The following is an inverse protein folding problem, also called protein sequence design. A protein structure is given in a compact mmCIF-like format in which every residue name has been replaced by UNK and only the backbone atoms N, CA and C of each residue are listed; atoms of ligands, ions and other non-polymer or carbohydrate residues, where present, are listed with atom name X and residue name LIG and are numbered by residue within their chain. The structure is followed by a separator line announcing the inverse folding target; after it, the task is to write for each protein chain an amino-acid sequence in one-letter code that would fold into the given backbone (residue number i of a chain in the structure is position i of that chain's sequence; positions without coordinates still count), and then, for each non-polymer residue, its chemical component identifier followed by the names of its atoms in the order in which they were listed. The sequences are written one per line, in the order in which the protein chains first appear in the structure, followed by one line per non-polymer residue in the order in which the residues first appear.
data_IF_635789968168
#
_entry.id   IF_635789968168
#
_cell.length_a   1.000
_cell.length_b   1.000
_cell.length_c   1.000
_cell.angle_alpha   90.00
_cell.angle_beta   90.00
_cell.angle_gamma   90.00
#
_symmetry.space_group_name_H-M   'P 1'
#
loop_
_entity.id
_entity.type
_entity.pdbx_description
1 polymer ?
#
# COMPACT_ATOMS: atom_id res chain seq x y z
N UNK A 1 -17.35 19.73 -12.64
CA UNK A 1 -18.03 18.43 -11.92
C UNK A 1 -18.99 18.35 -11.02
N UNK A 2 -19.22 19.35 -9.73
CA UNK A 2 -19.91 20.12 -9.20
C UNK A 2 -21.26 20.14 -9.95
N UNK A 3 -21.37 20.77 -10.80
CA UNK A 3 -23.10 20.85 -11.49
C UNK A 3 -23.46 19.53 -11.77
N UNK A 4 -22.45 18.34 -12.43
CA UNK A 4 -23.17 17.50 -13.14
C UNK A 4 -23.63 16.32 -11.40
N UNK A 5 -23.00 16.57 -10.39
CA UNK A 5 -23.28 16.26 -9.29
C UNK A 5 -24.35 16.24 -9.09
N UNK A 6 -24.68 17.78 -9.09
CA UNK A 6 -26.03 18.83 -8.56
C UNK A 6 -27.31 18.51 -9.34
N UNK A 7 -26.87 17.97 -10.67
CA UNK A 7 -27.90 17.64 -11.11
C UNK A 7 -28.42 15.99 -10.91
N UNK A 8 -27.91 15.32 -10.94
CA UNK A 8 -27.88 13.89 -10.31
C UNK A 8 -28.28 13.79 -9.31
N UNK A 9 -28.19 14.71 -8.22
CA UNK A 9 -28.96 14.72 -7.14
C UNK A 9 -30.44 14.96 -7.30
N UNK A 10 -30.67 15.84 -8.34
CA UNK A 10 -32.08 16.65 -8.58
C UNK A 10 -32.76 16.22 -9.39
N UNK A 11 -31.72 14.57 -10.13
CA UNK A 11 -32.91 13.30 -11.03
C UNK A 11 -33.34 12.51 -9.51
N UNK A 12 -32.09 11.96 -9.23
CA UNK A 12 -32.12 10.54 -7.83
C UNK A 12 -32.66 11.36 -6.49
N UNK A 13 -32.59 12.42 -6.20
CA UNK A 13 -32.55 12.65 -5.11
C UNK A 13 -32.21 11.72 -3.54
N UNK A 14 -32.93 11.51 -2.38
CA UNK A 14 -32.60 10.52 -1.58
C UNK A 14 -33.31 9.34 -1.61
N UNK A 15 -33.14 9.17 -3.06
CA UNK A 15 -34.02 7.60 -3.66
C UNK A 15 -32.73 6.76 -3.57
N UNK A 16 -33.06 5.36 -2.89
CA UNK A 16 -31.70 4.19 -2.93
C UNK A 16 -31.59 4.33 -4.76
N UNK A 17 -30.37 4.37 -5.00
CA UNK A 17 -29.91 3.76 -6.02
C UNK A 17 -30.04 2.57 -6.50
N UNK A 18 -30.68 1.97 -7.72
CA UNK A 18 -30.69 0.71 -8.29
C UNK A 18 -29.78 0.28 -9.53
N UNK A 19 -28.93 0.86 -9.76
CA UNK A 19 -28.14 1.21 -10.45
C UNK A 19 -26.69 2.01 -10.23
N UNK A 20 -25.24 1.60 -10.72
CA UNK A 20 -24.09 2.46 -9.96
C UNK A 20 -24.59 3.45 -11.41
N UNK A 21 -23.87 4.84 -10.09
CA UNK A 21 -23.97 5.99 -11.60
C UNK A 21 -22.76 6.77 -11.62
N UNK A 22 -22.45 7.40 -12.52
CA UNK A 22 -21.39 7.68 -13.05
C UNK A 22 -21.51 9.24 -13.23
N UNK A 23 -20.01 9.72 -12.59
CA UNK A 23 -19.95 11.32 -13.05
C UNK A 23 -18.59 11.20 -13.84
N UNK A 24 -18.33 11.07 -15.18
CA UNK A 24 -16.94 10.95 -16.14
C UNK A 24 -16.44 12.30 -16.19
N UNK A 25 -15.38 12.83 -15.81
CA UNK A 25 -14.71 13.89 -16.20
C UNK A 25 -13.51 13.50 -16.95
N UNK A 26 -13.45 15.02 -18.09
CA UNK A 26 -12.37 14.34 -19.29
C UNK A 26 -11.46 15.34 -19.16
N UNK A 27 -10.03 15.23 -19.79
CA UNK A 27 -9.16 16.12 -19.94
C UNK A 27 -9.46 17.23 -19.61
N UNK A 28 -8.65 17.87 -18.51
CA UNK A 28 -9.06 19.59 -18.08
C UNK A 28 -8.38 19.43 -16.74
N UNK A 29 -8.16 21.13 -16.47
CA UNK A 29 -8.08 21.33 -14.69
C UNK A 29 -9.51 21.78 -14.40
N UNK A 30 -9.82 21.72 -13.18
CA UNK A 30 -11.25 21.48 -12.83
C UNK A 30 -10.94 22.77 -11.51
N UNK A 31 -11.23 24.54 -11.41
CA UNK A 31 -10.77 24.77 -10.76
C UNK A 31 -12.18 24.76 -9.49
N UNK A 32 -12.83 23.91 -8.92
CA UNK A 32 -13.47 23.35 -7.84
C UNK A 32 -13.57 22.46 -6.68
N UNK A 33 -14.44 22.54 -5.93
CA UNK A 33 -14.52 21.32 -4.96
C UNK A 33 -15.81 20.60 -5.05
N UNK A 34 -15.28 18.93 -5.86
CA UNK A 34 -16.35 18.02 -5.40
C UNK A 34 -16.92 17.44 -4.29
N UNK A 35 -18.29 18.20 -4.27
CA UNK A 35 -18.89 17.60 -2.31
C UNK A 35 -20.05 16.81 -3.17
N UNK A 36 -19.96 15.53 -3.26
CA UNK A 36 -21.47 14.71 -3.39
C UNK A 36 -22.44 14.81 -2.58
N UNK A 37 -23.47 14.56 -2.78
CA UNK A 37 -24.51 15.75 -1.55
C UNK A 37 -24.73 13.73 -0.57
N UNK A 38 -24.42 14.73 0.39
CA UNK A 38 -24.74 13.79 1.89
C UNK A 38 -25.93 12.59 1.60
N UNK A 39 -27.12 12.95 1.03
CA UNK A 39 -28.15 12.21 1.04
C UNK A 39 -27.70 11.11 0.01
N UNK A 40 -26.82 10.79 -0.93
CA UNK A 40 -26.77 10.06 -1.68
C UNK A 40 -27.23 8.46 -1.44
N UNK A 41 -27.80 7.49 -1.62
CA UNK A 41 -27.79 6.48 -0.93
C UNK A 41 -27.99 5.07 -1.90
N UNK A 42 -26.85 5.07 -2.28
CA UNK A 42 -26.04 3.58 -3.23
C UNK A 42 -26.97 2.19 -2.74
N UNK A 43 -27.62 1.57 -2.89
CA UNK A 43 -27.67 -0.02 -2.69
C UNK A 43 -26.76 -0.52 -2.23
N UNK A 44 -25.86 -0.92 -1.20
CA UNK A 44 -25.17 -1.22 -0.46
C UNK A 44 -25.23 -2.86 -0.31
N UNK A 45 -26.63 -3.94 -1.03
CA UNK A 45 -26.61 -4.89 -0.67
C UNK A 45 -26.36 -5.82 -1.83
N UNK A 46 -26.72 -4.69 -3.03
CA UNK A 46 -26.40 -5.04 -4.62
C UNK A 46 -25.26 -4.58 -5.17
N UNK A 47 -24.00 -3.78 -4.05
CA UNK A 47 -23.23 -3.65 -4.06
C UNK A 47 -23.18 -1.97 -5.39
N UNK A 48 -23.94 -1.46 -5.51
CA UNK A 48 -24.65 0.15 -6.03
C UNK A 48 -23.53 0.96 -5.77
N UNK A 49 -22.68 2.25 -6.87
CA UNK A 49 -21.74 2.71 -5.77
C UNK A 49 -22.22 4.47 -6.62
N UNK A 50 -21.55 5.43 -6.44
CA UNK A 50 -21.57 6.40 -7.03
C UNK A 50 -19.95 6.62 -7.82
N UNK A 51 -19.37 6.53 -8.88
CA UNK A 51 -18.44 6.80 -9.62
C UNK A 51 -18.22 7.95 -9.73
N UNK A 52 -17.13 8.38 -9.83
CA UNK A 52 -16.18 9.54 -10.45
C UNK A 52 -15.07 9.40 -10.45
N UNK A 53 -15.31 9.67 -12.50
CA UNK A 53 -13.93 8.58 -13.00
C UNK A 53 -13.33 9.59 -14.16
N UNK A 54 -12.04 9.83 -13.95
CA UNK A 54 -11.32 10.57 -15.03
C UNK A 54 -11.73 9.52 -16.37
N UNK A 55 -11.72 9.57 -17.52
CA UNK A 55 -11.85 9.21 -18.73
C UNK A 55 -10.98 8.31 -18.97
N UNK A 56 -11.52 7.12 -19.02
CA UNK A 56 -9.91 5.79 -18.89
C UNK A 56 -9.07 6.21 -20.36
N UNK A 57 -9.36 6.95 -21.51
CA UNK A 57 -8.93 6.82 -22.42
C UNK A 57 -8.06 8.09 -22.89
N UNK A 58 -7.66 9.03 -21.38
CA UNK A 58 -7.02 10.02 -21.01
C UNK A 58 -5.75 9.25 -20.27
N UNK A 59 -4.74 10.23 -19.96
CA UNK A 59 -3.51 10.03 -18.71
C UNK A 59 -4.62 11.04 -17.40
N UNK A 60 -4.75 10.27 -16.42
CA UNK A 60 -5.16 10.97 -14.79
C UNK A 60 -4.43 12.21 -14.48
N UNK A 61 -3.04 12.37 -15.33
CA UNK A 61 -2.08 13.42 -15.32
C UNK A 61 -2.93 14.83 -15.79
N UNK A 62 -4.00 14.26 -17.09
CA UNK A 62 -4.73 15.49 -17.47
C UNK A 62 -6.00 15.81 -16.90
N UNK A 63 -6.35 14.90 -15.78
CA UNK A 63 -7.73 15.42 -15.84
C UNK A 63 -7.51 15.66 -14.04
N UNK A 64 -7.66 17.10 -13.60
CA UNK A 64 -7.58 17.26 -12.72
C UNK A 64 -8.42 18.32 -12.05
N UNK A 65 -8.30 17.37 -10.78
CA UNK A 65 -9.38 18.81 -9.50
C UNK A 65 -8.87 19.52 -8.97
N UNK A 66 -9.02 20.71 -9.17
CA UNK A 66 -7.77 21.33 -8.26
C UNK A 66 -8.16 22.69 -7.93
N UNK A 67 -9.15 22.74 -6.96
CA UNK A 67 -9.57 24.22 -5.67
C UNK A 67 -8.48 25.29 -6.06
N UNK A 68 -8.37 26.06 -6.00
CA UNK A 68 -7.70 27.92 -5.91
C UNK A 68 -8.36 27.93 -4.32
N UNK A 69 -9.36 28.35 -4.13
CA UNK A 69 -10.16 28.84 -2.94
C UNK A 69 -10.72 27.67 -2.21
N UNK A 70 -10.66 26.81 -2.45
CA UNK A 70 -11.04 25.49 -1.78
C UNK A 70 -10.28 25.22 -0.29
N UNK A 71 -10.70 23.91 0.31
CA UNK A 71 -10.40 23.26 1.28
C UNK A 71 -10.26 21.89 0.81
N UNK A 72 -11.12 21.26 0.13
CA UNK A 72 -10.65 20.02 -0.62
C UNK A 72 -11.07 20.04 -2.30
N UNK A 73 -9.94 19.16 -3.04
CA UNK A 73 -10.32 18.60 -4.06
C UNK A 73 -11.40 17.66 -4.24
N UNK A 74 -11.49 16.83 -2.86
CA UNK A 74 -12.65 15.73 -3.15
C UNK A 74 -13.21 15.61 -1.61
N UNK A 75 -14.51 16.41 -1.19
CA UNK A 75 -15.05 16.05 -0.20
C UNK A 75 -16.35 15.45 0.38
N UNK A 76 -15.83 13.79 0.62
CA UNK A 76 -17.71 12.99 0.19
C UNK A 76 -17.95 13.15 2.08
N UNK A 77 -19.15 12.77 1.62
CA UNK A 77 -19.84 12.86 2.88
C UNK A 77 -20.96 11.63 2.69
N UNK A 78 -21.33 11.16 1.85
CA UNK A 78 -21.85 9.75 1.34
C UNK A 78 -21.50 8.55 1.13
N UNK A 79 -22.22 7.39 1.26
CA UNK A 79 -21.35 6.40 1.59
C UNK A 79 -21.24 5.64 0.08
N UNK A 80 -20.49 4.38 -0.08
CA UNK A 80 -19.88 3.76 -1.03
C UNK A 80 -19.78 4.36 -2.34
N UNK A 81 -18.71 5.97 -2.48
CA UNK A 81 -18.30 6.88 -3.92
C UNK A 81 -16.95 6.05 -3.73
N UNK A 82 -16.61 5.95 -5.18
CA UNK A 82 -15.14 5.40 -5.94
C UNK A 82 -14.78 6.90 -6.71
N UNK A 83 -13.74 6.82 -6.32
CA UNK A 83 -12.72 8.31 -7.19
C UNK A 83 -11.72 7.43 -7.91
N UNK A 84 -11.99 7.46 -8.89
CA UNK A 84 -10.58 7.08 -9.82
C UNK A 84 -10.35 7.57 -11.38
N UNK A 85 -8.93 7.19 -11.85
CA UNK A 85 -8.40 7.71 -12.73
C UNK A 85 -8.14 9.33 -12.97
N UNK A 86 -7.78 9.88 -12.18
CA UNK A 86 -7.54 11.64 -11.86
C UNK A 86 -6.70 12.00 -10.85
N UNK A 87 -6.08 13.03 -11.10
CA UNK A 87 -5.33 13.89 -10.15
C UNK A 87 -6.48 14.88 -9.03
N UNK A 88 -5.95 14.52 -7.91
CA UNK A 88 -6.71 15.55 -6.63
C UNK A 88 -5.89 15.96 -6.45
N UNK A 89 -5.69 17.51 -6.22
CA UNK A 89 -4.41 18.40 -6.01
C UNK A 89 -5.41 19.67 -4.77
N UNK A 90 -5.06 19.61 -3.41
CA UNK A 90 -5.56 21.01 -3.18
C UNK A 90 -4.81 21.66 -2.74
N UNK A 91 -4.65 22.93 -3.57
CA UNK A 91 -3.91 24.16 -3.83
C UNK A 91 -4.14 24.83 -2.32
N UNK A 92 -2.85 25.34 -1.71
CA UNK A 92 -2.70 26.23 -0.40
C UNK A 92 -3.62 26.43 0.63
N UNK A 93 -3.62 25.82 1.68
CA UNK A 93 -3.73 25.95 2.85
C UNK A 93 -3.73 25.32 4.22
N UNK A 94 -3.56 25.31 5.59
CA UNK A 94 -2.90 24.72 6.44
C UNK A 94 -3.39 23.43 7.04
N UNK A 95 -4.86 23.79 6.09
CA UNK A 95 -6.15 22.94 6.43
C UNK A 95 -6.65 21.99 5.53
N UNK A 96 -6.05 22.27 4.29
CA UNK A 96 -6.73 21.64 3.22
C UNK A 96 -6.26 20.50 2.77
N UNK A 97 -6.91 19.29 2.56
CA UNK A 97 -6.76 17.81 2.02
C UNK A 97 -7.38 17.75 1.16
N UNK A 98 -6.46 17.00 0.10
CA UNK A 98 -6.43 16.19 -1.42
C UNK A 98 -7.95 15.66 -1.41
N UNK A 99 -8.33 14.88 -0.63
CA UNK A 99 -9.74 14.11 -0.34
C UNK A 99 -9.74 13.88 1.18
N UNK A 100 -11.01 14.09 1.54
CA UNK A 100 -11.78 13.85 2.58
C UNK A 100 -12.82 12.71 2.55
N UNK A 101 -12.94 12.26 3.47
CA UNK A 101 -14.16 11.59 3.97
C UNK A 101 -14.66 11.75 5.10
N UNK A 102 -15.90 12.15 5.32
CA UNK A 102 -16.23 12.63 6.78
C UNK A 102 -17.08 11.43 7.11
N UNK A 103 -17.84 11.99 8.02
CA UNK A 103 -18.45 10.73 9.21
C UNK A 103 -19.27 10.04 8.40
N UNK A 104 -20.05 10.51 7.35
CA UNK A 104 -20.97 10.05 6.58
C UNK A 104 -20.83 8.87 5.16
N UNK A 105 -19.43 8.88 5.26
CA UNK A 105 -18.69 8.76 4.16
C UNK A 105 -17.74 6.77 4.55
N UNK A 106 -18.87 6.12 4.75
CA UNK A 106 -18.65 4.60 4.93
C UNK A 106 -18.33 3.97 3.41
N UNK A 107 -17.12 3.31 3.39
CA UNK A 107 -16.72 2.59 1.96
C UNK A 107 -16.25 3.70 1.05
N UNK A 108 -15.13 4.40 1.04
CA UNK A 108 -14.67 5.06 0.22
C UNK A 108 -13.74 4.44 -0.81
N UNK A 109 -13.67 4.55 -1.91
CA UNK A 109 -12.71 3.65 -2.07
C UNK A 109 -11.62 4.99 -3.44
N UNK A 110 -10.48 5.18 -3.19
CA UNK A 110 -9.56 5.96 -4.03
C UNK A 110 -8.52 5.10 -5.14
N UNK A 111 -8.95 4.71 -6.30
CA UNK A 111 -8.37 4.01 -7.15
C UNK A 111 -7.89 4.57 -8.27
N UNK A 112 -6.25 4.10 -8.75
CA UNK A 112 -5.36 4.95 -9.91
C UNK A 112 -5.62 6.58 -9.79
N UNK A 113 -5.39 7.06 -9.31
CA UNK A 113 -5.61 8.70 -8.74
C UNK A 113 -3.93 9.01 -8.48
N UNK A 114 -3.52 10.16 -8.91
CA UNK A 114 -2.89 11.11 -8.08
C UNK A 114 -3.53 11.75 -7.36
N UNK A 115 -2.41 11.41 -5.78
CA UNK A 115 -3.04 12.67 -4.62
C UNK A 115 -2.09 13.52 -4.26
N UNK A 116 -2.63 14.79 -4.20
CA UNK A 116 -1.38 15.45 -3.81
C UNK A 116 -1.87 16.68 -2.77
N UNK A 117 -1.33 16.68 -1.45
CA UNK A 117 -1.41 17.48 -0.31
C UNK A 117 -0.55 18.76 -0.43
N UNK A 118 -0.80 19.73 -1.18
CA UNK A 118 0.37 20.55 -1.39
C UNK A 118 0.78 21.91 0.20
N UNK A 119 0.13 21.00 1.25
CA UNK A 119 -0.30 22.34 2.71
C UNK A 119 0.37 21.12 3.42
N UNK A 120 0.62 21.85 4.44
CA UNK A 120 1.21 21.30 6.36
C UNK A 120 0.03 19.87 6.70
N UNK A 121 -0.82 19.90 5.91
CA UNK A 121 -2.19 19.28 6.50
C UNK A 121 -2.13 17.90 5.71
N UNK A 122 -2.75 16.93 5.95
CA UNK A 122 -2.37 15.49 5.50
C UNK A 122 -3.31 15.53 3.84
N UNK A 123 -2.61 14.71 3.45
CA UNK A 123 -2.74 14.65 1.65
C UNK A 123 -4.53 13.47 1.71
N UNK A 124 -4.52 12.99 2.36
CA UNK A 124 -5.69 12.09 2.93
C UNK A 124 -6.54 12.03 4.49
N UNK A 125 -7.90 12.56 4.57
CA UNK A 125 -7.96 12.67 5.79
C UNK A 125 -9.23 11.78 5.89
N UNK A 126 -9.66 10.67 6.81
CA UNK A 126 -10.62 9.97 6.75
C UNK A 126 -11.44 10.06 8.35
N UNK A 127 -12.74 9.98 8.80
CA UNK A 127 -13.00 9.61 9.82
C UNK A 127 -13.93 8.13 9.74
N UNK A 128 -13.34 7.46 8.81
CA UNK A 128 -14.73 5.85 8.12
C UNK A 128 -13.48 5.13 7.27
N UNK A 129 -14.12 4.35 7.03
CA UNK A 129 -13.65 3.44 5.89
C UNK A 129 -13.04 3.78 4.71
N UNK A 130 -11.53 3.74 4.80
CA UNK A 130 -10.96 4.45 3.04
C UNK A 130 -10.09 3.37 2.55
N UNK A 131 -10.24 2.74 1.41
CA UNK A 131 -9.68 1.90 0.62
C UNK A 131 -8.86 2.95 -0.52
N UNK A 132 -7.45 2.90 -0.59
CA UNK A 132 -6.71 3.09 -1.34
C UNK A 132 -5.80 2.50 -2.10
N UNK A 133 -5.68 2.18 -3.34
CA UNK A 133 -5.30 1.24 -4.70
C UNK A 133 -4.57 2.02 -5.52
N UNK A 134 -3.80 1.06 -6.15
CA UNK A 134 -2.90 1.66 -7.07
C UNK A 134 -3.04 3.36 -7.32
N UNK A 135 -2.71 3.87 -6.04
CA UNK A 135 -2.71 5.45 -6.15
C UNK A 135 -1.15 5.65 -5.76
N UNK A 136 -0.79 6.73 -6.51
CA UNK A 136 0.37 7.65 -6.17
C UNK A 136 0.10 8.72 -5.01
N UNK A 137 0.66 9.20 -3.76
CA UNK A 137 -0.18 10.06 -3.00
C UNK A 137 1.26 10.65 -2.41
N UNK A 138 1.18 12.23 -2.88
CA UNK A 138 2.30 12.82 -2.18
C UNK A 138 1.68 14.16 -1.46
N UNK A 139 2.44 14.26 -0.40
CA UNK A 139 2.35 15.43 1.02
C UNK A 139 3.51 15.92 1.27
N UNK A 140 2.98 17.10 1.45
CA UNK A 140 3.95 18.37 2.23
C UNK A 140 4.02 18.42 3.74
N UNK A 141 2.75 17.73 4.46
CA UNK A 141 2.86 17.57 5.71
C UNK A 141 2.63 15.56 6.29
N UNK A 142 1.58 15.60 6.84
CA UNK A 142 1.40 14.24 6.79
C UNK A 142 0.55 13.70 5.85
N UNK A 143 1.10 12.61 5.62
CA UNK A 143 0.39 11.58 4.86
C UNK A 143 -1.17 11.75 4.63
N UNK A 144 -1.66 10.37 5.14
CA UNK A 144 -2.68 9.75 5.56
C UNK A 144 -3.06 9.92 6.97
N UNK A 145 -4.30 10.32 7.53
CA UNK A 145 -4.81 10.40 8.19
C UNK A 145 -6.21 9.68 8.25
N UNK A 146 -6.50 8.30 9.56
CA UNK A 146 -7.59 7.69 9.78
C UNK A 146 -7.90 6.22 10.28
N UNK A 147 -9.06 5.96 10.68
CA UNK A 147 -9.72 4.63 10.58
C UNK A 147 -10.81 4.17 10.44
N UNK A 148 -11.39 2.58 9.93
CA UNK A 148 -10.42 2.27 9.50
C UNK A 148 -9.36 2.76 7.96
N UNK A 149 -8.48 2.17 7.68
CA UNK A 149 -7.85 2.34 6.12
C UNK A 149 -6.96 1.15 5.77
N UNK A 150 -7.45 0.64 4.64
CA UNK A 150 -7.03 0.36 3.66
C UNK A 150 -5.63 0.77 2.23
N UNK A 151 -4.70 0.71 2.55
CA UNK A 151 -4.12 0.92 1.13
C UNK A 151 -3.31 -0.41 0.59
N UNK A 152 -3.26 0.02 -1.33
CA UNK A 152 -2.78 -1.83 -1.65
C UNK A 152 -1.97 -0.99 -2.68
N UNK A 153 -1.03 -1.29 -3.46
CA UNK A 153 -0.37 -1.14 -4.52
C UNK A 153 -0.33 0.47 -4.74
N UNK A 154 0.23 0.98 -3.87
CA UNK A 154 -0.08 2.29 -3.31
C UNK A 154 1.77 3.22 -3.01
N UNK A 155 2.30 3.99 -3.70
CA UNK A 155 3.15 4.67 -3.13
C UNK A 155 2.60 6.40 -2.33
N UNK A 156 2.99 6.13 -1.02
CA UNK A 156 3.12 7.57 -0.53
C UNK A 156 3.90 8.20 0.29
N UNK A 157 4.52 9.24 -0.52
CA UNK A 157 5.42 9.94 -0.62
C UNK A 157 5.49 11.21 0.05
N UNK A 158 6.50 12.31 0.91
CA UNK A 158 6.43 13.20 1.04
C UNK A 158 7.13 14.20 0.07
N UNK A 159 6.54 15.15 -0.20
CA UNK A 159 7.67 16.39 -0.86
C UNK A 159 8.18 17.22 -0.18
N UNK A 160 9.60 17.01 -0.46
CA UNK A 160 10.64 18.20 0.38
C UNK A 160 11.48 17.65 1.63
N UNK A 161 11.85 18.44 2.74
CA UNK A 161 12.75 18.01 3.63
C UNK A 161 11.88 17.09 4.48
N UNK A 162 12.55 16.27 5.11
CA UNK A 162 11.52 15.07 6.10
C UNK A 162 11.08 15.92 7.28
N UNK A 163 9.60 15.44 7.62
CA UNK A 163 8.97 15.99 8.46
C UNK A 163 7.60 15.33 8.63
N UNK A 164 6.92 15.29 9.46
CA UNK A 164 5.63 14.55 9.57
C UNK A 164 5.50 13.48 9.80
N UNK A 165 4.01 12.79 9.99
CA UNK A 165 4.08 11.14 10.02
C UNK A 165 3.18 10.74 8.38
N UNK A 166 3.86 10.01 7.76
CA UNK A 166 3.21 9.25 6.54
C UNK A 166 1.97 8.75 6.50
N UNK A 167 2.20 7.59 7.36
CA UNK A 167 0.57 7.21 7.95
C UNK A 167 0.20 6.99 9.49
N UNK A 168 -1.00 8.32 9.31
CA UNK A 168 -0.99 8.24 10.65
C UNK A 168 -2.63 7.88 10.59
N UNK A 169 -2.37 6.48 11.54
CA UNK A 169 -3.83 6.11 12.18
C UNK A 169 -4.40 6.86 13.41
N UNK A 170 -5.58 7.04 13.11
CA UNK A 170 -6.52 7.80 14.17
C UNK A 170 -8.03 7.58 14.39
N UNK A 171 -7.99 6.88 15.58
CA UNK A 171 -9.44 6.49 15.64
C UNK A 171 -9.63 4.92 15.89
N UNK A 172 -11.15 4.16 15.85
CA UNK A 172 -10.96 2.71 16.18
C UNK A 172 -11.02 2.40 14.74
N UNK A 173 -10.18 1.24 14.18
CA UNK A 173 -10.44 0.75 13.43
C UNK A 173 -8.88 0.09 13.16
N UNK A 174 -8.89 -0.85 11.80
CA UNK A 174 -7.34 -1.50 11.51
C UNK A 174 -7.06 -0.39 10.72
N UNK A 175 -5.75 -0.46 10.34
CA UNK A 175 -4.53 -0.26 9.30
C UNK A 175 -4.18 -1.54 8.56
N UNK A 176 -4.59 -1.73 7.43
CA UNK A 176 -4.08 -2.97 6.02
C UNK A 176 -3.57 -2.25 5.61
N UNK A 177 -2.29 -2.66 5.08
CA UNK A 177 -1.01 -1.70 3.82
C UNK A 177 -0.61 -3.13 3.44
N UNK A 178 -0.81 -3.07 2.50
CA UNK A 178 0.13 -4.52 1.70
C UNK A 178 0.52 -3.81 -0.26
N UNK A 179 1.81 -4.67 -0.15
CA UNK A 179 2.33 -4.38 -1.47
C UNK A 179 2.06 -2.90 -2.00
N UNK A 180 2.95 -1.95 -0.99
CA UNK A 180 2.92 -0.10 -1.04
C UNK A 180 3.97 0.25 -0.53
N UNK A 181 4.74 1.45 -1.33
CA UNK A 181 5.75 2.18 -0.33
C UNK A 181 5.18 3.29 0.48
N UNK A 182 5.93 3.53 1.07
CA UNK A 182 6.34 4.82 2.24
C UNK A 182 7.26 5.22 1.99
N UNK A 183 7.45 6.38 1.93
CA UNK A 183 8.69 7.25 1.85
C UNK A 183 8.97 8.66 2.55
N UNK A 184 9.88 9.30 3.19
CA UNK A 184 10.40 10.68 2.96
C UNK A 184 10.18 11.12 4.11
N UNK A 185 9.45 10.16 4.96
CA UNK A 185 8.73 11.14 6.46
C UNK A 185 9.62 11.00 7.78
N UNK A 186 9.07 11.79 8.69
CA UNK A 186 9.78 11.69 10.49
C UNK A 186 9.19 10.64 10.60
N UNK A 187 8.56 10.02 10.41
CA UNK A 187 7.37 8.65 11.15
C UNK A 187 6.77 8.30 9.64
N UNK A 188 7.24 7.20 8.84
CA UNK A 188 6.85 5.93 7.88
C UNK A 188 5.59 6.09 8.04
N UNK A 189 5.20 4.93 9.55
CA UNK A 189 3.64 4.49 9.76
C UNK A 189 3.97 4.88 11.47
N UNK A 190 2.42 5.19 11.75
CA UNK A 190 2.02 5.58 12.97
C UNK A 190 0.99 5.34 13.59
N UNK A 191 0.56 4.59 13.74
CA UNK A 191 -0.94 3.63 14.33
C UNK A 191 -1.09 4.08 15.63
N UNK A 192 -2.13 5.22 15.49
CA UNK A 192 -2.40 5.51 16.89
C UNK A 192 -3.42 4.36 17.99
N UNK A 193 -3.85 4.72 19.46
CA UNK A 193 -4.07 3.92 19.99
C UNK A 193 -5.71 2.81 19.46
N UNK A 194 -6.05 1.56 19.41
CA UNK A 194 -7.49 0.59 19.63
C UNK A 194 -6.99 0.06 18.02
N UNK A 195 -5.64 -0.12 17.29
CA UNK A 195 -5.67 -0.22 16.26
C UNK A 195 -5.23 -1.70 15.79
N UNK A 196 -5.64 -2.55 15.06
CA UNK A 196 -5.46 -3.37 14.33
C UNK A 196 -3.93 -2.98 13.18
N UNK A 197 -2.86 -3.00 13.75
CA UNK A 197 -2.02 -3.01 12.40
C UNK A 197 -1.73 -3.68 11.47
N UNK A 198 -1.82 -3.89 10.40
CA UNK A 198 -1.15 -5.13 9.31
C UNK A 198 -0.18 -3.98 8.26
N UNK A 199 1.14 -4.74 8.04
CA UNK A 199 1.77 -4.43 7.14
C UNK A 199 1.71 -5.54 6.70
N UNK A 200 1.86 -5.73 4.99
CA UNK A 200 2.50 -6.54 4.55
C UNK A 200 3.15 -6.51 3.17
N UNK A 201 4.29 -7.43 2.54
CA UNK A 201 5.03 -6.82 1.27
C UNK A 201 5.13 -5.23 1.42
N UNK A 202 5.34 -4.41 2.69
CA UNK A 202 5.60 -3.38 1.96
C UNK A 202 7.14 -2.57 1.85
N UNK A 203 7.20 -1.92 1.40
CA UNK A 203 8.96 -0.92 1.46
C UNK A 203 8.36 0.39 2.40
N UNK A 204 9.04 0.54 3.20
CA UNK A 204 9.29 2.20 4.37
C UNK A 204 10.91 2.43 4.36
N UNK A 205 11.10 3.92 3.13
CA UNK A 205 12.46 3.90 3.31
C UNK A 205 12.84 5.43 3.37
N UNK A 206 14.19 5.48 3.70
CA UNK A 206 14.47 7.25 3.95
C UNK A 206 13.24 8.47 4.80
N UNK A 207 12.96 7.38 5.82
CA UNK A 207 12.12 7.83 6.94
C UNK A 207 12.98 8.43 8.30
N UNK A 208 13.04 9.20 9.45
CA UNK A 208 13.67 9.05 10.82
C UNK A 208 12.98 8.11 11.20
N UNK A 209 11.84 7.51 11.88
CA UNK A 209 11.33 5.84 12.11
C UNK A 209 10.59 5.78 10.56
N UNK A 210 10.97 4.18 10.46
CA UNK A 210 9.99 3.67 9.65
C UNK A 210 8.97 3.12 10.29
N UNK A 211 8.84 2.14 11.64
CA UNK A 211 7.22 2.25 11.55
C UNK A 211 7.32 2.67 13.09
N UNK A 212 6.43 3.45 14.03
CA UNK A 212 6.47 4.18 15.42
C UNK A 212 5.03 3.46 15.80
N UNK A 213 5.46 2.12 16.79
CA UNK A 213 4.38 1.81 17.49
C UNK A 213 3.91 1.89 19.00
N UNK A 214 3.40 2.72 19.65
CA UNK A 214 3.34 3.32 20.86
C UNK A 214 2.16 2.29 21.44
N UNK A 215 2.42 2.07 22.75
CA UNK A 215 2.22 1.31 23.55
C UNK A 215 0.59 1.33 23.90
N UNK A 216 -0.04 2.47 23.67
CA UNK A 216 -1.57 2.52 24.13
C UNK A 216 -2.12 2.34 22.86
N UNK A 217 -2.31 0.64 23.02
CA UNK A 217 -3.64 -0.12 22.51
C UNK A 217 -3.79 -0.53 21.40
N UNK A 218 -2.70 -0.83 20.89
CA UNK A 218 -2.27 -1.80 19.39
C UNK A 218 -2.50 -2.90 20.12
N UNK A 219 -3.51 -4.06 19.41
CA UNK A 219 -3.96 -5.09 19.72
C UNK A 219 -3.13 -6.09 18.28
N UNK A 220 -1.64 -7.06 19.06
CA UNK A 220 -1.58 -7.51 17.89
C UNK A 220 -1.15 -7.27 16.21
N UNK A 221 0.35 -6.19 16.35
CA UNK A 221 0.67 -5.53 14.96
C UNK A 221 1.27 -6.32 14.35
N UNK A 222 1.06 -6.85 12.91
CA UNK A 222 1.40 -7.88 11.86
C UNK A 222 2.39 -7.34 11.14
N UNK A 223 3.66 -7.51 10.99
CA UNK A 223 4.63 -6.95 10.20
C UNK A 223 4.93 -8.04 9.26
N UNK A 224 4.72 -8.34 8.34
CA UNK A 224 5.05 -9.73 7.26
C UNK A 224 5.81 -9.27 6.27
N UNK A 225 7.19 -9.55 5.71
CA UNK A 225 7.61 -9.60 4.40
C UNK A 225 7.83 -7.56 4.05
N UNK A 226 8.31 -7.24 4.62
CA UNK A 226 8.37 -6.06 4.73
C UNK A 226 9.75 -5.32 4.43
N UNK A 227 10.25 -4.48 3.55
CA UNK A 227 11.40 -4.00 3.82
C UNK A 227 11.32 -2.52 4.03
N UNK A 228 12.37 -2.43 5.04
CA UNK A 228 12.86 -0.66 5.70
C UNK A 228 14.29 -0.23 5.44
N UNK A 229 14.86 0.43 4.89
CA UNK A 229 15.81 1.00 3.73
C UNK A 229 16.16 2.26 4.09
N UNK A 230 17.52 2.51 5.11
CA UNK A 230 17.96 3.78 4.97
C UNK A 230 16.95 4.95 5.97
N UNK A 231 16.34 3.71 6.79
CA UNK A 231 15.48 4.99 8.06
C UNK A 231 16.40 4.85 9.41
N UNK A 232 16.33 6.25 9.72
CA UNK A 232 17.57 6.34 11.10
C UNK A 232 16.89 5.60 12.05
N UNK A 233 15.40 4.82 12.27
CA UNK A 233 15.35 3.98 13.12
C UNK A 233 14.13 2.87 12.19
N UNK A 234 14.40 1.89 12.20
CA UNK A 234 13.47 1.32 11.46
C UNK A 234 12.21 0.62 11.85
N UNK A 235 12.25 0.44 13.25
CA UNK A 235 11.05 0.10 14.21
C UNK A 235 11.30 0.91 15.40
N UNK A 236 10.35 0.62 16.14
CA UNK A 236 10.36 1.38 17.18
C UNK A 236 9.32 1.06 17.81
N UNK A 237 9.56 0.10 18.95
CA UNK A 237 8.29 -0.36 19.81
C UNK A 237 8.60 -0.01 21.34
N UNK A 238 7.31 0.81 21.64
CA UNK A 238 6.98 1.38 23.34
C UNK A 238 7.12 0.38 23.90
N UNK A 239 7.03 -1.25 23.94
CA UNK A 239 7.95 -2.51 24.55
C UNK A 239 6.97 -3.38 23.44
N UNK A 240 8.83 -4.06 23.79
CA UNK A 240 9.19 -5.37 23.56
C UNK A 240 7.86 -6.32 24.19
N UNK A 241 7.42 -7.61 23.41
CA UNK A 241 6.99 -8.67 23.91
C UNK A 241 8.17 -9.32 24.74
N UNK A 242 7.79 -9.22 25.93
CA UNK A 242 8.85 -10.13 26.72
C UNK A 242 8.91 -11.11 26.52
N UNK A 243 9.91 -11.45 26.01
CA UNK A 243 10.31 -13.22 25.31
C UNK A 243 10.63 -14.12 26.68
N UNK A 244 10.08 -13.63 27.92
CA UNK A 244 10.80 -14.33 28.87
C UNK A 244 9.14 -14.87 29.46
N UNK A 245 8.26 -13.87 29.00
CA UNK A 245 6.64 -13.66 30.28
C UNK A 245 6.04 -14.27 29.45
N UNK A 246 5.20 -15.77 30.00
CA UNK A 246 4.08 -16.48 29.30
C UNK A 246 3.03 -15.28 29.07
N UNK A 247 3.00 -14.24 28.98
CA UNK A 247 1.89 -13.13 28.84
C UNK A 247 2.39 -12.48 27.22
N UNK A 248 2.35 -13.09 26.25
CA UNK A 248 2.28 -12.66 25.39
C UNK A 248 0.71 -11.48 25.46
N UNK A 249 0.49 -10.76 25.62
CA UNK A 249 -0.35 -9.91 25.72
C UNK A 249 -0.97 -9.82 23.74
N UNK A 250 -1.24 -9.86 23.01
CA UNK A 250 -1.95 -10.11 21.50
C UNK A 250 -0.69 -10.28 20.60
N UNK A 251 -0.75 -11.90 19.97
CA UNK A 251 0.03 -11.75 19.22
C UNK A 251 0.82 -10.82 18.36
N UNK A 252 1.83 -10.69 19.05
CA UNK A 252 2.78 -9.67 17.54
C UNK A 252 3.49 -10.54 16.70
N UNK A 253 3.18 -10.60 15.80
CA UNK A 253 3.61 -11.20 14.21
C UNK A 253 4.79 -9.97 13.77
N UNK A 254 5.78 -10.58 13.36
CA UNK A 254 6.99 -9.98 12.91
C UNK A 254 7.70 -10.93 12.14
N UNK A 255 7.86 -11.14 10.33
CA UNK A 255 8.17 -12.34 9.70
C UNK A 255 8.38 -11.55 8.35
N UNK A 256 10.14 -12.21 8.09
CA UNK A 256 10.60 -12.21 6.69
C UNK A 256 10.66 -10.71 6.65
N UNK A 257 11.32 -9.79 6.95
CA UNK A 257 10.66 -8.29 7.02
C UNK A 257 12.71 -8.30 6.92
N UNK A 258 12.67 -7.04 5.98
CA UNK A 258 14.32 -6.80 5.53
C UNK A 258 14.13 -5.86 6.09
N UNK A 259 15.77 -5.33 6.84
CA UNK A 259 15.89 -4.30 7.22
C UNK A 259 17.77 -3.70 6.37
N UNK A 260 18.02 -2.43 6.20
CA UNK A 260 19.12 -2.46 5.03
C UNK A 260 19.43 -0.86 5.34
N UNK A 261 20.76 -0.82 5.55
CA UNK A 261 21.37 0.54 5.96
C UNK A 261 21.59 1.08 6.92
N UNK A 262 21.26 0.22 8.45
CA UNK A 262 21.21 0.77 9.75
C UNK A 262 21.91 0.20 10.63
N UNK A 263 22.00 1.16 12.01
CA UNK A 263 22.81 0.68 13.13
C UNK A 263 21.67 0.25 13.78
N UNK A 264 20.48 0.52 14.18
CA UNK A 264 19.75 -0.17 15.07
C UNK A 264 18.31 -0.81 14.37
N UNK A 265 18.16 -1.93 14.81
CA UNK A 265 16.81 -2.98 14.12
C UNK A 265 15.88 -2.22 15.20
N UNK A 266 15.81 -1.82 16.18
CA UNK A 266 14.43 -1.18 17.20
C UNK A 266 14.55 -0.79 18.41
N UNK A 267 14.14 0.04 18.90
CA UNK A 267 14.73 0.87 20.00
C UNK A 267 13.12 0.80 20.69
N UNK A 268 13.36 0.69 21.89
CA UNK A 268 12.87 0.47 23.08
C UNK A 268 12.66 1.88 23.87
N UNK A 269 13.08 2.81 23.50
CA UNK A 269 13.41 3.95 24.65
C UNK A 269 14.93 3.70 25.44
N UNK A 270 15.37 2.69 25.41
CA UNK A 270 16.58 1.71 26.81
C UNK A 270 17.48 1.30 26.27
N UNK A 271 17.14 0.50 25.24
CA UNK A 271 18.36 -0.83 24.47
C UNK A 271 17.89 -0.21 22.89
N UNK A 272 19.35 -0.36 22.34
CA UNK A 272 19.21 -0.38 20.57
C UNK A 272 19.11 -2.04 20.75
N UNK A 273 18.43 -2.56 20.14
CA UNK A 273 18.72 -4.09 19.78
C UNK A 273 18.95 -4.08 18.02
N UNK A 274 19.61 -5.30 17.87
CA UNK A 274 19.39 -5.89 15.92
C UNK A 274 19.08 -6.16 15.48
N UNK A 275 18.59 -7.30 16.37
CA UNK A 275 17.96 -8.77 16.29
C UNK A 275 17.52 -8.59 14.26
N UNK A 276 17.54 -9.08 13.58
CA UNK A 276 17.41 -9.06 12.56
C UNK A 276 16.98 -10.53 12.03
N UNK A 277 15.55 -11.02 13.33
CA UNK A 277 15.21 -12.42 13.24
C UNK A 277 14.21 -12.70 14.32
N UNK A 278 13.08 -12.66 14.19
CA UNK A 278 12.00 -13.16 15.11
C UNK A 278 11.67 -14.72 14.29
N UNK A 279 12.35 -15.83 14.21
CA UNK A 279 12.07 -16.71 13.52
C UNK A 279 12.83 -17.16 12.15
N UNK A 280 13.92 -17.73 12.00
CA UNK A 280 14.95 -18.13 10.99
C UNK A 280 16.31 -18.81 11.59
N UNK A 281 15.49 -19.19 13.04
CA UNK A 281 16.31 -20.68 13.34
C UNK A 281 17.43 -21.27 12.90
N UNK A 282 18.18 -21.38 11.85
CA UNK A 282 19.07 -22.65 11.17
C UNK A 282 20.26 -21.76 10.05
N UNK A 283 20.01 -20.53 10.00
CA UNK A 283 20.77 -19.39 9.09
C UNK A 283 21.32 -18.40 9.47
N UNK A 284 21.72 -18.21 11.13
CA UNK A 284 22.24 -16.94 11.69
C UNK A 284 23.43 -17.06 12.70
N UNK A 285 23.99 -16.47 12.87
CA UNK A 285 25.11 -16.35 13.59
C UNK A 285 24.79 -16.68 15.04
N UNK A 286 25.82 -17.29 15.67
CA UNK A 286 25.81 -17.26 17.59
C UNK A 286 24.75 -15.93 17.97
N UNK A 287 24.12 -15.01 18.06
CA UNK A 287 23.45 -13.83 18.33
C UNK A 287 22.27 -13.98 17.13
N UNK A 288 21.59 -15.21 16.48
CA UNK A 288 20.46 -14.98 16.34
C UNK A 288 20.25 -14.06 14.79
N UNK A 289 21.31 -13.62 14.55
CA UNK A 289 21.56 -12.21 12.89
C UNK A 289 21.80 -13.29 11.66
N UNK A 290 21.27 -12.32 10.84
CA UNK A 290 21.62 -12.46 9.50
C UNK A 290 22.68 -11.06 9.29
N UNK A 291 23.88 -11.38 10.22
CA UNK A 291 24.93 -9.61 10.25
C UNK A 291 25.12 -9.29 9.20
N UNK A 292 25.02 -8.47 8.67
CA UNK A 292 26.17 -7.77 7.54
C UNK A 292 26.51 -8.37 6.32
N UNK A 293 25.39 -9.39 5.89
CA UNK A 293 24.97 -10.02 4.52
C UNK A 293 23.93 -8.75 3.88
N UNK A 294 24.76 -8.10 3.08
CA UNK A 294 23.65 -7.25 2.08
C UNK A 294 22.56 -8.19 1.13
N UNK A 295 21.09 -7.85 1.22
CA UNK A 295 20.09 -8.43 0.66
C UNK A 295 19.95 -8.58 -0.57
N UNK A 296 21.10 -7.59 -1.38
CA UNK A 296 21.42 -7.25 -2.85
C UNK A 296 20.35 -7.38 -3.47
N UNK A 297 19.86 -5.69 -3.20
CA UNK A 297 18.39 -5.13 -4.16
C UNK A 297 18.69 -4.89 -5.53
N UNK A 298 18.05 -4.71 -6.38
CA UNK A 298 18.78 -4.32 -7.62
C UNK A 298 18.58 -2.99 -7.72
N UNK A 299 17.96 -2.32 -7.64
CA UNK A 299 18.26 -0.72 -7.97
C UNK A 299 17.80 -0.01 -6.79
N UNK A 300 17.90 -0.21 -5.59
CA UNK A 300 17.48 0.64 -4.42
C UNK A 300 16.89 2.62 -4.56
N UNK A 301 17.97 2.34 -5.33
CA UNK A 301 18.49 4.12 -5.43
C UNK A 301 17.40 4.81 -6.22
N UNK A 302 16.68 3.43 -7.35
CA UNK A 302 15.66 4.57 -8.34
C UNK A 302 14.00 3.84 -7.57
N UNK A 303 14.23 3.45 -6.28
CA UNK A 303 12.66 2.85 -5.47
C UNK A 303 12.58 1.33 -6.27
N UNK A 304 13.69 0.28 -6.56
CA UNK A 304 13.87 -0.50 -7.47
C UNK A 304 14.38 -1.45 -6.27
N UNK A 305 13.16 -1.88 -5.16
CA UNK A 305 13.77 -3.12 -3.83
C UNK A 305 13.42 -4.52 -4.89
N UNK A 306 13.29 -4.78 -5.89
CA UNK A 306 13.33 -6.54 -6.28
C UNK A 306 14.63 -7.17 -5.72
N UNK A 307 14.86 -8.27 -5.08
CA UNK A 307 15.96 -9.15 -5.07
C UNK A 307 16.89 -9.18 -5.73
N UNK A 308 18.05 -8.72 -6.46
CA UNK A 308 18.78 -9.60 -7.58
C UNK A 308 18.71 -11.41 -7.68
N UNK A 309 19.08 -12.30 -8.52
CA UNK A 309 19.29 -13.49 -8.55
C UNK A 309 20.38 -13.98 -7.79
N UNK A 310 21.11 -13.11 -7.52
CA UNK A 310 22.29 -14.04 -6.27
C UNK A 310 22.16 -13.57 -4.72
N UNK A 311 20.85 -13.00 -4.29
CA UNK A 311 20.16 -12.83 -3.23
C UNK A 311 20.28 -13.82 -2.20
N UNK A 312 21.09 -13.26 -1.00
CA UNK A 312 21.35 -14.35 0.27
C UNK A 312 19.11 -14.15 0.95
N UNK A 313 18.42 -13.05 0.47
CA UNK A 313 16.93 -13.19 0.99
C UNK A 313 16.17 -14.33 -0.05
N UNK A 314 16.86 -14.62 -0.82
CA UNK A 314 16.08 -15.64 -2.51
C UNK A 314 15.63 -16.88 -1.48
N UNK A 315 14.22 -16.91 -0.95
CA UNK A 315 14.46 -18.44 -0.59
C UNK A 315 14.36 -19.11 0.88
N UNK A 316 14.35 -17.87 1.26
CA UNK A 316 14.89 -18.15 2.36
C UNK A 316 14.22 -17.44 3.64
N UNK A 317 12.86 -16.82 3.58
CA UNK A 317 12.00 -16.80 4.24
C UNK A 317 10.94 -17.72 4.77
N UNK A 318 10.91 -17.64 6.35
CA UNK A 318 9.80 -18.72 6.65
C UNK A 318 8.37 -18.47 5.92
N UNK A 319 7.88 -19.87 5.45
CA UNK A 319 6.53 -20.13 4.51
C UNK A 319 6.04 -19.40 5.28
N UNK A 320 4.54 -18.88 4.95
CA UNK A 320 3.02 -18.87 5.48
C UNK A 320 2.32 -19.89 5.47
N UNK A 321 2.80 -21.28 5.56
CA UNK A 321 2.98 -22.50 6.43
C UNK A 321 4.34 -23.42 6.71
N UNK A 322 5.31 -22.91 7.29
CA UNK A 322 6.31 -23.72 8.00
C UNK A 322 7.09 -25.08 7.41
N UNK A 323 8.50 -25.61 7.67
CA UNK A 323 9.11 -26.73 7.26
C UNK A 323 9.83 -27.29 8.21
N UNK A 324 9.64 -27.27 9.61
CA UNK A 324 9.79 -27.58 10.51
C UNK A 324 9.52 -27.12 11.80
N UNK A 325 8.34 -27.57 12.59
CA UNK A 325 8.79 -27.35 14.13
C UNK A 325 9.89 -27.18 15.07
N UNK A 326 10.49 -27.07 16.10
CA UNK A 326 11.39 -27.45 16.82
C UNK A 326 11.38 -28.61 17.54
N UNK A 327 9.98 -29.51 17.45
CA UNK A 327 9.90 -30.92 17.75
C UNK A 327 10.04 -31.90 16.85
N UNK A 328 11.23 -30.96 15.27
CA UNK A 328 11.22 -32.12 14.24
C UNK A 328 10.71 -32.55 13.24
N UNK A 329 9.46 -32.08 13.04
CA UNK A 329 8.08 -32.24 12.29
C UNK A 329 8.28 -31.72 11.35
N UNK A 330 8.31 -32.59 9.87
CA UNK A 330 8.30 -31.72 8.74
C UNK A 330 7.24 -30.61 8.15
N UNK A 331 7.35 -29.68 6.99
CA UNK A 331 7.21 -29.14 6.83
C UNK A 331 6.95 -28.31 5.16
N UNK A 332 6.68 -27.74 4.17
CA UNK A 332 6.99 -27.12 2.93
C UNK A 332 8.03 -26.59 2.11
N UNK A 333 8.24 -27.24 1.30
CA UNK A 333 9.39 -26.86 1.02
C UNK A 333 9.77 -25.61 -0.20
N UNK A 334 8.66 -24.54 -0.20
CA UNK A 334 8.73 -23.30 -0.65
C UNK A 334 8.67 -22.13 0.40
N UNK A 335 10.19 -22.31 0.80
CA UNK A 335 10.18 -20.69 1.16
C UNK A 335 9.92 -19.66 0.37
N UNK A 336 9.57 -18.63 1.01
CA UNK A 336 9.05 -17.09 0.62
C UNK A 336 10.59 -16.27 0.51
N UNK A 337 10.45 -15.31 -0.67
CA UNK A 337 11.66 -14.77 -0.11
C UNK A 337 11.53 -13.54 0.75
N UNK A 338 12.63 -12.91 1.48
CA UNK A 338 12.51 -12.34 2.29
C UNK A 338 12.38 -10.62 2.00
N UNK A 339 11.70 -9.45 2.64
CA UNK A 339 11.64 -8.45 2.19
C UNK A 339 10.11 -8.23 1.30
N UNK A 340 10.09 -6.91 0.37
CA UNK A 340 8.56 -6.82 -0.17
C UNK A 340 8.34 -6.96 -1.51
N UNK A 341 9.45 -7.60 -2.26
CA UNK A 341 9.61 -7.92 -3.62
C UNK A 341 8.49 -8.78 -4.12
N UNK A 342 7.11 -7.96 -4.76
CA UNK A 342 6.48 -8.58 -5.67
C UNK A 342 6.46 -9.06 -6.46
N UNK A 343 7.74 -10.08 -6.66
CA UNK A 343 7.82 -10.83 -8.02
C UNK A 343 7.45 -12.55 -6.79
N UNK A 344 6.26 -13.02 -6.85
CA UNK A 344 5.98 -14.26 -7.48
C UNK A 344 7.45 -15.08 -7.66
N UNK A 345 8.44 -15.62 -7.29
CA UNK A 345 9.45 -15.99 -7.15
C UNK A 345 9.17 -16.69 -9.10
N UNK A 346 9.96 -16.48 -9.85
CA UNK A 346 9.84 -16.38 -11.20
C UNK A 346 9.13 -17.62 -11.89
N UNK A 347 8.15 -18.22 -12.01
CA UNK A 347 7.76 -19.94 -12.38
C UNK A 347 8.90 -20.17 -13.05
N UNK A 348 9.34 -21.26 -13.14
CA UNK A 348 9.93 -21.78 -13.56
C UNK A 348 9.53 -21.96 -15.31
N UNK A 349 10.77 -21.63 -16.06
CA UNK A 349 10.30 -20.96 -17.11
C UNK A 349 9.15 -22.15 -17.34
N UNK A 350 7.80 -21.75 -18.20
CA UNK A 350 7.23 -22.78 -18.41
C UNK A 350 7.76 -23.46 -19.33
N UNK A 351 7.34 -24.84 -19.06
CA UNK A 351 8.10 -25.86 -20.09
C UNK A 351 7.11 -26.10 -21.66
N UNK A 352 6.80 -25.71 -22.26
CA UNK A 352 5.94 -25.09 -23.64
C UNK A 352 5.99 -27.18 -23.83
N UNK A 353 5.20 -28.24 -23.96
CA UNK A 353 5.28 -29.04 -24.61
C UNK A 353 4.78 -28.63 -26.12
N UNK A 354 5.43 -28.95 -27.26
CA UNK A 354 5.41 -28.10 -28.61
C UNK A 354 6.54 -27.48 -29.25
N UNK A 355 7.57 -27.43 -28.24
CA UNK A 355 9.11 -26.87 -29.72
C UNK A 355 9.40 -25.26 -29.37
N UNK A 356 7.73 -24.84 -29.29
CA UNK A 356 8.15 -23.00 -29.15
C UNK A 356 8.92 -22.68 -28.91
N UNK A 357 10.30 -22.13 -28.55
CA UNK A 357 11.26 -21.79 -27.76
C UNK A 357 11.37 -20.21 -28.34
N UNK A 358 11.66 -19.58 -27.46
CA UNK A 358 11.99 -17.83 -27.24
C UNK A 358 10.81 -17.27 -27.10
N UNK A 359 9.77 -18.01 -26.13
CA UNK A 359 8.76 -17.21 -25.84
C UNK A 359 9.77 -16.27 -23.96
N UNK A 360 9.44 -15.14 -24.15
CA UNK A 360 9.71 -13.92 -23.18
C UNK A 360 8.61 -13.27 -22.59
N UNK A 361 8.05 -13.57 -21.36
CA UNK A 361 7.06 -12.49 -20.90
C UNK A 361 7.88 -11.89 -19.73
N UNK A 362 7.47 -10.56 -19.95
CA UNK A 362 8.14 -9.22 -19.16
C UNK A 362 6.82 -8.64 -18.47
N UNK A 363 6.91 -8.74 -17.23
CA UNK A 363 5.97 -7.83 -16.27
C UNK A 363 6.17 -6.37 -16.69
N UNK A 364 5.23 -5.66 -17.27
CA UNK A 364 5.25 -3.85 -17.43
C UNK A 364 5.01 -3.47 -16.34
N UNK A 365 6.06 -2.86 -15.53
CA UNK A 365 6.15 -1.74 -14.29
C UNK A 365 4.16 -0.84 -13.93
N UNK A 366 4.00 -1.20 -13.08
CA UNK A 366 3.02 -0.38 -13.00
C UNK A 366 1.23 -0.75 -13.81
N UNK A 367 1.34 -1.65 -14.58
CA UNK A 367 -0.08 -1.86 -15.05
C UNK A 367 -0.59 -3.02 -15.46
N UNK A 368 -0.15 -3.98 -14.12
CA UNK A 368 -1.31 -5.54 -14.11
C UNK A 368 -1.19 -6.10 -15.26
N UNK A 369 0.67 -5.91 -16.67
CA UNK A 369 0.08 -6.73 -17.59
C UNK A 369 1.79 -7.13 -17.93
N UNK A 370 1.28 -8.38 -19.17
CA UNK A 370 2.51 -9.05 -19.03
C UNK A 370 2.61 -8.95 -20.65
N UNK A 371 3.87 -8.44 -21.19
CA UNK A 371 4.50 -8.34 -22.95
C UNK A 371 4.58 -9.85 -22.76
N UNK A 372 4.05 -10.70 -23.53
CA UNK A 372 4.38 -11.84 -24.14
C UNK A 372 5.36 -11.35 -25.68
N UNK A 373 6.41 -11.98 -25.79
CA UNK A 373 7.37 -11.77 -27.11
C UNK A 373 7.27 -13.47 -27.60
N UNK A 374 7.65 -13.66 -28.74
CA UNK A 374 7.70 -14.65 -29.55
C UNK A 374 8.14 -14.73 -30.92
N UNK A 375 8.95 -15.59 -31.18
CA UNK A 375 9.76 -16.02 -32.60
C UNK A 375 8.51 -16.21 -33.55
N UNK A 376 8.02 -15.35 -34.93
CA UNK A 376 6.75 -15.28 -35.33
C UNK A 376 7.85 -16.89 -36.43
N UNK A 377 8.47 -17.42 -36.61
CA UNK A 377 9.36 -18.69 -37.19
C UNK A 377 8.98 -19.65 -36.45
N UNK A 378 8.83 -20.01 -35.33
CA UNK A 378 8.56 -21.05 -34.04
C UNK A 378 7.19 -21.39 -34.61
N UNK A 379 6.16 -20.53 -34.86
CA UNK A 379 4.78 -21.29 -35.20
C UNK A 379 4.08 -21.44 -35.78
N UNK A 380 5.34 -21.83 -37.08
CA UNK A 380 4.60 -23.08 -37.89
C UNK A 380 3.64 -22.75 -39.00
N UNK A 381 2.97 -21.58 -38.96
CA UNK A 381 1.45 -21.60 -39.83
C UNK A 381 0.21 -22.36 -38.65
N UNK A 382 0.70 -22.22 -37.20
CA UNK A 382 -0.71 -22.57 -36.56
C UNK A 382 -0.84 -21.22 -35.96
N UNK A 383 -1.91 -20.68 -35.78
CA UNK A 383 -2.56 -19.96 -35.04
C UNK A 383 -2.48 -19.52 -33.78
N UNK A 384 -1.60 -19.04 -32.99
CA UNK A 384 -1.40 -18.69 -31.67
C UNK A 384 -2.42 -18.40 -30.91
N UNK A 385 -3.18 -19.62 -30.15
CA UNK A 385 -3.79 -18.64 -28.89
C UNK A 385 -3.50 -18.83 -27.75
N UNK A 386 -3.29 -17.49 -27.13
CA UNK A 386 -3.03 -17.29 -26.02
C UNK A 386 -4.09 -16.83 -24.84
N UNK A 387 -4.21 -17.96 -24.03
CA UNK A 387 -4.93 -18.15 -22.92
C UNK A 387 -4.08 -18.11 -22.02
N UNK A 388 -4.85 -16.69 -21.07
CA UNK A 388 -4.11 -16.12 -19.24
C UNK A 388 -5.31 -16.24 -18.50
N UNK A 389 -5.22 -16.87 -17.81
CA UNK A 389 -6.48 -16.68 -16.43
C UNK A 389 -5.48 -15.76 -15.49
N UNK A 390 -6.32 -14.60 -15.11
CA UNK A 390 -5.81 -13.95 -13.61
C UNK A 390 -6.12 -14.62 -12.47
N UNK A 391 -5.56 -15.24 -12.14
CA UNK A 391 -6.11 -15.40 -10.78
C UNK A 391 -6.01 -14.30 -9.59
N UNK A 392 -7.11 -13.59 -9.51
CA UNK A 392 -7.17 -12.69 -8.52
C UNK A 392 -6.71 -13.55 -7.13
N UNK A 393 -6.20 -13.41 -6.74
CA UNK A 393 -5.32 -13.85 -5.39
C UNK A 393 -5.66 -13.11 -4.25
#
# INVERSE_FOLDING_TARGET
VQGALDQLWTDQAAVTFTAIQYIRIFAGTYDENVTPNAGFDPDKQNGYLLVIEGDPDDDRANIIVQPTGGVRALDVNCDHVLARHMTLDATAGASNQAVFAGAGALNMDVVDCEVIGRSGAQAIYTTQGVSIDECLVTAAGDGLRGAPLTLKQTTVQRSGAQGGTGLLSSGTGGMSIDFSDVAGFSVGVQPSAFVALRLTNVTIYNCATGALIDRMGIQSPSIINCIFKDNTTDLQLSCWPDEAGGELGGETVLRNNCLHGETNFAYDGSVTKTHAEFVAFDRVNEDGDLVDTDPLLTDPGSGDFSLQDASPCRGTGHGSGAVSYVDGTAANASHPNIGSSGAAADPPAPSWAGGVSNITTTGLPGRGSVLVTFDAASIGGAGLSVEYGVEHR
#
